data_IF_072418098149
#
_entry.id   IF_072418098149
#
_cell.length_a   1.000
_cell.length_b   1.000
_cell.length_c   1.000
_cell.angle_alpha   90.00
_cell.angle_beta   90.00
_cell.angle_gamma   90.00
#
_symmetry.space_group_name_H-M   'P 1'
#
loop_
_entity.id
_entity.type
_entity.pdbx_description
1 polymer ?
#
# COMPACT_ATOMS: atom_id res chain seq x y z
N UNK A 1 9.40 -22.96 -29.95
CA UNK A 1 10.51 -21.80 -29.55
C UNK A 1 10.16 -21.44 -28.20
N UNK A 2 11.39 -21.62 -27.52
CA UNK A 2 11.40 -21.00 -25.85
C UNK A 2 11.32 -19.83 -25.97
N UNK A 3 10.51 -19.11 -26.23
CA UNK A 3 9.78 -17.27 -25.41
C UNK A 3 11.11 -17.24 -24.48
N UNK A 4 11.91 -17.04 -23.90
CA UNK A 4 12.90 -16.53 -23.16
C UNK A 4 12.05 -15.55 -22.58
N UNK A 5 11.35 -15.85 -21.20
CA UNK A 5 10.69 -15.13 -19.91
C UNK A 5 11.67 -13.61 -20.21
N UNK A 6 11.90 -13.07 -21.08
CA UNK A 6 12.28 -11.36 -20.89
C UNK A 6 11.67 -10.57 -20.08
N UNK A 7 11.07 -10.45 -19.50
CA UNK A 7 9.48 -9.81 -18.22
C UNK A 7 10.66 -10.33 -17.45
N UNK A 8 10.79 -11.43 -17.02
CA UNK A 8 11.64 -11.90 -15.53
C UNK A 8 12.73 -11.77 -15.67
N UNK A 9 13.20 -11.92 -17.17
CA UNK A 9 15.16 -11.73 -16.87
C UNK A 9 15.71 -9.76 -16.43
N UNK A 10 14.15 -8.57 -16.88
CA UNK A 10 14.30 -7.83 -17.25
C UNK A 10 13.83 -7.06 -15.65
N UNK A 11 13.33 -7.77 -14.82
CA UNK A 11 12.65 -7.34 -13.76
C UNK A 11 13.84 -8.00 -12.75
N UNK A 12 14.90 -8.98 -12.63
CA UNK A 12 15.96 -9.22 -12.07
C UNK A 12 17.40 -8.12 -12.02
N UNK A 13 17.07 -7.98 -13.46
CA UNK A 13 18.42 -6.95 -13.95
C UNK A 13 17.91 -5.88 -13.08
N UNK A 14 16.38 -4.97 -12.77
CA UNK A 14 15.84 -4.23 -11.88
C UNK A 14 16.34 -4.41 -10.72
N UNK A 15 16.24 -5.52 -10.44
CA UNK A 15 15.99 -6.13 -8.73
C UNK A 15 17.58 -5.58 -8.77
N UNK A 16 18.56 -6.07 -9.42
CA UNK A 16 19.67 -5.84 -9.00
C UNK A 16 20.45 -4.45 -8.98
N UNK A 17 20.08 -3.86 -9.74
CA UNK A 17 19.92 -2.64 -9.53
C UNK A 17 19.18 -1.93 -8.47
N UNK A 18 18.36 -1.84 -8.02
CA UNK A 18 17.60 -1.79 -7.02
C UNK A 18 17.77 -2.94 -5.36
N UNK A 19 18.93 -3.27 -5.10
CA UNK A 19 19.16 -3.97 -4.08
C UNK A 19 19.82 -3.25 -2.98
N UNK A 20 20.34 -2.52 -3.49
CA UNK A 20 20.75 -1.64 -1.86
C UNK A 20 19.92 -0.55 -1.58
N UNK A 21 18.62 -0.37 -2.30
CA UNK A 21 17.27 -0.05 -2.08
C UNK A 21 16.45 -0.69 -1.11
N UNK A 22 16.52 -1.74 -1.47
CA UNK A 22 15.92 -2.92 -0.52
C UNK A 22 16.70 -3.34 0.60
N UNK A 23 17.93 -3.37 0.64
CA UNK A 23 18.53 -3.39 1.65
C UNK A 23 18.52 -2.04 2.93
N UNK A 24 18.43 -1.22 2.40
CA UNK A 24 18.22 -0.14 3.37
C UNK A 24 16.64 0.13 3.64
N UNK A 25 15.66 -0.41 2.82
CA UNK A 25 14.13 -0.85 3.48
C UNK A 25 14.21 -1.70 4.49
N UNK A 26 15.16 -2.59 4.24
CA UNK A 26 14.66 -3.77 4.98
C UNK A 26 15.52 -3.21 6.27
N UNK A 27 16.47 -2.91 6.69
CA UNK A 27 17.32 -2.33 7.84
C UNK A 27 16.33 -0.80 8.54
N UNK A 28 15.79 -0.17 7.68
CA UNK A 28 14.71 0.96 8.37
C UNK A 28 13.56 0.52 9.06
N UNK A 29 13.02 -1.31 8.51
CA UNK A 29 11.91 -2.12 8.94
C UNK A 29 12.16 -2.68 10.02
N UNK A 30 13.57 -3.42 10.13
CA UNK A 30 14.00 -3.59 11.39
C UNK A 30 13.72 -2.48 12.48
N UNK A 31 13.85 -1.78 12.65
CA UNK A 31 14.10 -0.85 13.76
C UNK A 31 13.43 -0.72 14.57
N UNK A 32 13.30 -0.90 15.86
CA UNK A 32 12.81 -1.16 17.12
C UNK A 32 12.02 -2.62 17.28
N UNK A 33 12.52 -3.57 16.42
CA UNK A 33 12.30 -4.94 16.80
C UNK A 33 13.28 -4.89 17.89
N UNK A 34 14.46 -4.62 18.63
CA UNK A 34 15.07 -5.31 19.66
C UNK A 34 14.13 -4.69 20.53
N UNK A 35 13.09 -3.60 20.79
CA UNK A 35 11.96 -3.28 21.45
C UNK A 35 11.15 -4.04 22.41
N UNK A 36 11.02 -4.67 21.16
CA UNK A 36 9.93 -5.70 21.31
C UNK A 36 9.97 -6.70 22.35
N UNK A 37 8.92 -7.33 22.91
CA UNK A 37 8.79 -7.84 23.96
C UNK A 37 9.45 -9.52 23.47
N UNK A 38 9.95 -10.39 24.17
CA UNK A 38 10.08 -11.53 23.33
C UNK A 38 9.49 -12.38 23.62
N UNK A 39 8.27 -13.15 22.96
CA UNK A 39 7.38 -14.14 23.26
C UNK A 39 7.98 -15.57 22.82
N UNK A 40 7.04 -16.15 23.50
CA UNK A 40 7.25 -17.69 23.41
C UNK A 40 5.29 -18.84 23.60
N UNK A 41 5.46 -19.36 22.26
CA UNK A 41 4.04 -20.27 22.26
C UNK A 41 3.90 -21.10 23.62
N UNK A 42 2.83 -20.71 24.46
CA UNK A 42 2.64 -21.58 26.00
C UNK A 42 0.56 -22.17 25.96
N UNK A 43 0.83 -23.45 25.96
CA UNK A 43 -1.09 -23.31 25.58
C UNK A 43 -1.27 -22.89 24.36
N UNK A 44 -0.69 -22.93 23.20
CA UNK A 44 -1.29 -22.61 21.98
C UNK A 44 -1.26 -21.01 21.78
N UNK A 45 -0.79 -20.24 23.03
CA UNK A 45 -1.14 -18.45 22.63
C UNK A 45 -0.01 -18.37 23.18
N UNK A 46 0.90 -16.80 22.10
CA UNK A 46 1.90 -16.59 22.34
C UNK A 46 2.15 -15.89 23.84
N UNK A 47 3.02 -15.60 24.44
CA UNK A 47 3.29 -15.22 26.07
C UNK A 47 4.86 -14.51 26.20
N UNK A 48 4.74 -13.30 26.43
CA UNK A 48 5.38 -12.98 26.77
C UNK A 48 6.64 -13.34 27.90
N UNK A 49 8.10 -13.98 27.33
CA UNK A 49 9.19 -14.20 28.91
C UNK A 49 9.90 -13.56 29.71
N UNK A 50 9.65 -12.75 29.48
CA UNK A 50 10.19 -11.12 30.63
C UNK A 50 10.78 -10.50 29.68
N UNK A 51 12.28 -10.62 28.77
CA UNK A 51 13.10 -9.78 28.25
C UNK A 51 12.46 -9.40 26.98
N UNK A 52 13.39 -8.01 25.76
CA UNK A 52 13.16 -7.89 24.88
C UNK A 52 13.78 -8.73 23.93
N UNK A 53 13.48 -8.89 22.76
CA UNK A 53 14.73 -9.70 21.58
C UNK A 53 16.17 -8.84 21.80
N UNK A 54 15.91 -7.80 21.87
CA UNK A 54 17.35 -6.79 22.29
C UNK A 54 18.11 -7.56 23.28
N UNK A 55 17.74 -7.60 24.34
CA UNK A 55 18.11 -8.00 25.72
C UNK A 55 18.46 -9.50 25.49
N UNK A 56 17.67 -10.23 24.85
CA UNK A 56 17.77 -12.00 24.24
C UNK A 56 18.83 -11.61 23.57
N UNK A 57 19.20 -11.41 22.57
CA UNK A 57 20.19 -10.88 21.55
C UNK A 57 21.30 -10.55 21.70
N UNK A 58 21.50 -9.19 22.68
CA UNK A 58 22.49 -9.38 23.68
C UNK A 58 23.65 -10.24 24.26
N UNK A 59 22.46 -11.20 25.35
CA UNK A 59 22.48 -12.09 25.64
C UNK A 59 23.16 -13.24 24.66
N UNK A 60 23.28 -13.57 23.55
CA UNK A 60 23.72 -14.16 22.94
C UNK A 60 22.36 -15.38 22.51
N UNK A 61 21.03 -15.45 23.17
CA UNK A 61 20.12 -16.30 23.12
C UNK A 61 19.38 -16.40 21.86
N UNK A 62 18.65 -17.31 21.67
CA UNK A 62 17.76 -17.56 20.55
C UNK A 62 16.37 -16.48 20.92
N UNK A 63 16.14 -15.69 19.33
CA UNK A 63 14.76 -15.50 19.34
C UNK A 63 13.83 -16.01 18.65
N UNK A 64 13.60 -17.09 17.84
CA UNK A 64 13.32 -17.74 17.31
C UNK A 64 12.51 -18.88 18.60
N UNK A 65 10.83 -18.83 18.18
CA UNK A 65 10.40 -20.50 19.11
C UNK A 65 10.54 -21.50 18.13
N UNK A 66 11.38 -22.62 19.25
CA UNK A 66 11.79 -23.68 18.37
C UNK A 66 10.47 -24.74 17.59
N UNK A 67 9.07 -24.46 17.92
CA UNK A 67 8.08 -25.05 17.07
C UNK A 67 7.29 -24.11 16.15
N UNK A 68 7.62 -22.99 15.61
CA UNK A 68 7.06 -22.20 15.20
C UNK A 68 7.61 -20.63 13.87
N UNK A 69 8.89 -21.38 13.96
CA UNK A 69 10.15 -20.79 13.00
C UNK A 69 10.20 -21.37 11.80
N UNK A 70 9.81 -20.47 10.86
CA UNK A 70 9.96 -21.02 9.20
C UNK A 70 11.47 -21.79 8.98
N UNK A 71 10.78 -23.46 8.56
CA UNK A 71 12.07 -24.14 8.48
C UNK A 71 13.32 -23.75 7.70
N UNK A 72 13.15 -23.05 6.54
CA UNK A 72 14.31 -22.13 5.69
C UNK A 72 15.04 -20.85 6.70
N UNK A 73 14.65 -20.54 7.60
CA UNK A 73 15.34 -19.70 8.48
C UNK A 73 15.79 -20.27 9.87
N UNK A 74 15.92 -21.98 10.11
CA UNK A 74 16.34 -22.41 11.34
C UNK A 74 17.17 -22.53 11.83
N UNK A 75 18.30 -22.07 10.74
CA UNK A 75 20.02 -22.45 10.61
C UNK A 75 20.10 -20.98 11.22
N UNK A 76 19.52 -20.10 12.00
CA UNK A 76 19.74 -18.34 12.21
C UNK A 76 20.79 -18.34 13.19
N UNK A 77 21.95 -17.47 13.15
CA UNK A 77 22.70 -17.41 14.20
C UNK A 77 21.96 -16.72 15.47
N UNK A 78 22.08 -16.62 16.67
CA UNK A 78 21.51 -16.43 17.55
C UNK A 78 21.26 -14.69 17.87
N UNK A 79 20.55 -13.91 17.79
CA UNK A 79 20.16 -12.42 18.06
C UNK A 79 20.76 -11.71 16.42
N UNK A 80 20.38 -12.68 15.54
CA UNK A 80 20.62 -12.23 14.09
C UNK A 80 19.54 -11.57 13.59
N UNK A 81 19.45 -11.17 12.59
CA UNK A 81 18.36 -10.34 11.65
C UNK A 81 17.32 -11.69 11.13
N UNK A 82 18.07 -12.91 10.62
CA UNK A 82 17.69 -14.10 10.57
C UNK A 82 16.81 -14.49 11.44
N UNK A 83 17.76 -14.45 12.87
CA UNK A 83 16.84 -15.28 14.07
C UNK A 83 15.39 -14.20 14.88
N UNK A 84 15.75 -12.89 14.53
CA UNK A 84 14.22 -11.76 14.27
C UNK A 84 13.60 -12.30 13.35
N UNK A 85 13.72 -12.66 12.25
CA UNK A 85 12.70 -13.01 11.32
C UNK A 85 11.86 -14.53 12.09
N UNK A 86 11.87 -14.95 12.48
CA UNK A 86 11.76 -16.19 13.12
C UNK A 86 11.34 -16.30 14.09
N UNK A 87 11.13 -14.83 15.27
CA UNK A 87 10.62 -14.44 16.58
C UNK A 87 9.05 -14.38 16.27
N UNK A 88 8.14 -14.38 17.43
CA UNK A 88 6.88 -14.59 17.10
C UNK A 88 6.54 -12.93 17.65
N UNK A 89 5.49 -13.03 17.01
CA UNK A 89 4.51 -12.10 16.95
C UNK A 89 3.34 -12.18 17.98
N UNK A 90 2.70 -10.69 18.18
CA UNK A 90 1.50 -11.13 19.54
C UNK A 90 0.60 -11.59 18.46
N UNK A 91 0.30 -11.72 17.84
CA UNK A 91 -1.01 -12.45 16.80
C UNK A 91 -0.78 -13.59 16.70
N UNK A 92 0.60 -13.95 17.08
CA UNK A 92 1.21 -15.39 16.95
C UNK A 92 1.78 -15.66 15.86
N UNK A 93 1.78 -15.08 14.25
CA UNK A 93 2.50 -15.43 13.85
C UNK A 93 4.06 -15.16 13.73
N UNK A 94 5.00 -15.02 13.00
CA UNK A 94 6.90 -14.88 12.44
C UNK A 94 6.43 -13.34 11.90
N UNK A 95 7.71 -12.97 12.34
CA UNK A 95 8.29 -11.50 12.07
C UNK A 95 8.85 -11.70 10.63
N UNK A 96 8.80 -12.55 10.20
CA UNK A 96 9.35 -13.14 8.51
C UNK A 96 8.12 -13.25 7.88
N UNK A 97 6.77 -13.23 7.79
CA UNK A 97 5.08 -12.86 7.18
C UNK A 97 5.08 -11.65 7.47
N UNK A 98 5.31 -10.70 8.46
CA UNK A 98 5.63 -9.29 8.62
C UNK A 98 5.97 -8.43 7.63
N UNK A 99 7.46 -9.31 7.37
CA UNK A 99 8.47 -8.77 6.30
C UNK A 99 8.06 -8.85 5.69
N UNK A 100 7.53 -9.80 4.91
CA UNK A 100 7.05 -10.51 3.36
C UNK A 100 6.14 -9.42 2.77
N UNK A 101 5.00 -8.82 3.86
CA UNK A 101 3.80 -8.24 3.78
C UNK A 101 4.23 -6.57 3.05
N UNK A 102 5.37 -6.27 4.60
CA UNK A 102 5.48 -5.13 4.49
C UNK A 102 6.44 -4.68 3.81
N UNK A 103 7.19 -5.45 3.52
CA UNK A 103 8.29 -4.77 2.73
C UNK A 103 8.64 -5.59 1.52
N UNK A 104 8.78 -6.97 1.37
CA UNK A 104 9.24 -7.72 0.48
C UNK A 104 8.46 -7.66 -0.94
N UNK A 105 6.71 -8.13 -0.45
CA UNK A 105 5.78 -8.03 -1.79
C UNK A 105 5.79 -6.46 -2.36
N UNK A 106 5.70 -4.88 -1.10
CA UNK A 106 5.32 -3.94 -2.00
C UNK A 106 6.83 -3.62 -3.13
N UNK A 107 7.97 -3.96 -2.32
CA UNK A 107 9.20 -3.63 -2.99
C UNK A 107 9.54 -4.15 -4.41
N UNK A 108 8.77 -5.98 -4.27
CA UNK A 108 8.85 -6.52 -5.76
C UNK A 108 7.81 -6.17 -6.71
N UNK A 109 6.87 -5.55 -6.34
CA UNK A 109 5.47 -5.38 -7.09
C UNK A 109 6.07 -3.96 -7.52
N UNK A 110 6.71 -2.80 -6.89
CA UNK A 110 7.23 -1.68 -7.39
C UNK A 110 8.59 -2.10 -8.79
N UNK A 111 9.45 -2.88 -8.30
CA UNK A 111 10.38 -3.22 -8.86
C UNK A 111 10.25 -4.10 -10.16
N UNK A 112 8.86 -4.85 -10.72
CA UNK A 112 8.08 -5.17 -11.68
C UNK A 112 7.78 -3.98 -12.54
N UNK A 113 6.90 -3.31 -11.72
CA UNK A 113 6.17 -2.13 -12.21
C UNK A 113 7.42 -1.59 -13.17
N UNK A 114 8.53 -0.90 -12.37
CA UNK A 114 9.62 0.19 -13.06
C UNK A 114 10.14 -0.88 -14.13
N UNK A 115 10.54 -1.78 -14.16
CA UNK A 115 10.56 -3.05 -15.77
C UNK A 115 9.40 -2.48 -16.32
N UNK A 116 8.23 -2.82 -16.31
CA UNK A 116 7.40 -2.82 -17.30
C UNK A 116 7.47 -1.57 -17.69
N UNK A 117 7.62 -0.66 -17.09
CA UNK A 117 8.15 1.06 -17.94
C UNK A 117 9.26 0.91 -18.68
N UNK A 118 10.09 0.35 -18.38
CA UNK A 118 11.70 0.03 -18.96
C UNK A 118 11.21 -0.77 -20.29
N UNK A 119 10.56 -1.69 -20.10
CA UNK A 119 10.20 -2.80 -21.12
C UNK A 119 9.16 -2.21 -21.83
N UNK A 120 8.13 -0.81 -22.14
CA UNK A 120 7.07 -0.49 -22.82
C UNK A 120 7.99 0.96 -23.64
N UNK A 121 9.18 1.02 -22.76
CA UNK A 121 10.00 2.25 -23.30
C UNK A 121 11.25 1.86 -24.71
N UNK A 122 11.81 0.74 -23.99
CA UNK A 122 12.64 -0.28 -24.75
C UNK A 122 12.22 -1.35 -26.18
N UNK A 123 11.15 -1.70 -25.82
CA UNK A 123 10.30 -2.69 -26.36
C UNK A 123 8.88 -2.63 -27.27
N UNK A 124 8.21 -1.22 -27.20
CA UNK A 124 7.00 -1.03 -27.18
C UNK A 124 6.25 -2.47 -27.98
N UNK A 125 6.96 -3.02 -28.75
CA UNK A 125 5.70 -3.88 -29.60
C UNK A 125 5.93 -5.00 -29.04
N UNK A 126 7.26 -5.95 -28.44
CA UNK A 126 7.08 -6.60 -27.48
C UNK A 126 6.33 -6.54 -26.43
N UNK A 127 6.37 -5.30 -25.77
CA UNK A 127 4.88 -4.84 -24.54
C UNK A 127 3.58 -5.13 -25.23
N UNK A 128 3.10 -4.52 -25.86
CA UNK A 128 1.87 -4.63 -26.63
C UNK A 128 1.76 -6.19 -27.17
N UNK A 129 2.58 -7.05 -27.91
CA UNK A 129 2.02 -8.25 -27.77
C UNK A 129 1.76 -8.58 -26.20
N UNK A 130 2.72 -8.67 -25.36
CA UNK A 130 2.69 -9.27 -24.35
C UNK A 130 1.56 -8.93 -23.26
N UNK A 131 1.42 -7.76 -23.32
CA UNK A 131 -0.70 -7.25 -23.02
C UNK A 131 -1.64 -7.85 -23.23
N UNK A 132 -1.07 -7.97 -24.84
CA UNK A 132 -2.68 -8.85 -25.30
C UNK A 132 -2.88 -10.04 -24.76
N UNK A 133 -1.15 -10.79 -24.74
CA UNK A 133 -1.41 -12.23 -24.26
C UNK A 133 -1.80 -12.29 -23.09
N UNK A 134 -1.59 -11.37 -22.10
CA UNK A 134 -2.29 -11.37 -20.87
C UNK A 134 -3.86 -10.89 -20.77
N UNK A 135 -4.13 -10.49 -21.83
CA UNK A 135 -5.28 -9.55 -21.77
C UNK A 135 -5.89 -8.43 -20.65
N UNK A 136 -4.77 -7.65 -20.94
CA UNK A 136 -4.94 -6.80 -19.97
C UNK A 136 -4.33 -5.46 -20.91
N UNK A 137 -4.81 -4.20 -20.49
CA UNK A 137 -4.09 -2.59 -20.93
C UNK A 137 -3.11 -2.63 -20.76
N UNK A 138 -2.22 -2.33 -22.11
CA UNK A 138 -0.55 -1.73 -22.05
C UNK A 138 -0.72 -0.99 -21.31
N UNK A 139 -1.49 0.12 -21.12
CA UNK A 139 -0.86 1.55 -20.36
C UNK A 139 -0.90 1.33 -18.74
N UNK A 140 -2.12 0.19 -18.89
CA UNK A 140 -1.79 -0.21 -17.10
C UNK A 140 -0.88 -1.45 -16.38
N UNK A 141 0.11 -0.53 -16.49
CA UNK A 141 1.36 -1.87 -15.87
C UNK A 141 1.48 -2.50 -14.87
N UNK A 142 0.90 -1.67 -13.32
CA UNK A 142 0.70 -2.56 -12.68
C UNK A 142 -0.80 -3.65 -12.94
N UNK A 143 -1.46 -3.41 -13.87
CA UNK A 143 -2.53 -5.15 -14.03
C UNK A 143 -1.81 -5.72 -14.93
N UNK A 144 -0.96 -5.50 -16.20
CA UNK A 144 -0.39 -6.30 -16.74
C UNK A 144 1.00 -6.94 -16.26
N UNK A 145 1.52 -6.35 -14.83
CA UNK A 145 2.60 -6.74 -13.96
C UNK A 145 1.85 -8.23 -13.31
N UNK A 146 0.34 -7.78 -12.69
CA UNK A 146 -0.28 -8.82 -11.40
C UNK A 146 -0.97 -10.08 -12.72
N UNK A 147 -0.94 -9.90 -13.78
CA UNK A 147 -1.77 -10.54 -14.79
C UNK A 147 -0.37 -11.48 -15.07
N UNK A 148 0.98 -10.82 -15.48
CA UNK A 148 2.12 -12.18 -15.90
C UNK A 148 2.93 -12.63 -14.64
N UNK A 149 2.10 -12.31 -13.31
CA UNK A 149 2.50 -13.45 -11.89
C UNK A 149 4.22 -13.27 -12.03
N UNK A 150 5.12 -12.04 -12.59
CA UNK A 150 6.37 -11.90 -12.04
C UNK A 150 6.71 -11.76 -11.06
N UNK A 151 6.24 -11.20 -10.14
CA UNK A 151 6.15 -11.41 -8.46
C UNK A 151 6.66 -12.35 -7.88
N UNK A 152 5.99 -13.04 -8.02
CA UNK A 152 5.92 -14.60 -7.27
C UNK A 152 7.47 -14.89 -7.13
N UNK A 153 7.61 -15.46 -8.39
CA UNK A 153 9.71 -15.60 -8.71
C UNK A 153 10.53 -14.39 -8.03
N UNK A 154 10.18 -12.88 -8.57
CA UNK A 154 10.94 -12.27 -8.20
C UNK A 154 11.21 -11.90 -6.67
N UNK A 155 10.14 -12.27 -5.49
CA UNK A 155 9.96 -12.44 -4.29
C UNK A 155 11.23 -13.31 -3.56
N UNK A 156 11.06 -14.24 -4.22
CA UNK A 156 11.97 -15.51 -3.52
C UNK A 156 13.34 -15.19 -4.03
N UNK A 157 13.77 -14.12 -4.90
CA UNK A 157 15.08 -13.98 -5.28
C UNK A 157 15.65 -12.42 -4.08
N UNK A 158 14.18 -11.76 -3.97
CA UNK A 158 14.77 -10.79 -3.38
C UNK A 158 15.03 -11.19 -1.85
N UNK A 159 14.23 -12.12 -1.58
CA UNK A 159 14.09 -12.63 0.31
C UNK A 159 15.98 -13.15 0.07
N UNK A 160 16.44 -13.79 -0.88
CA UNK A 160 17.82 -14.86 -0.72
C UNK A 160 18.66 -13.52 -0.98
N UNK A 161 18.62 -12.18 -1.96
CA UNK A 161 19.37 -11.10 -1.75
C UNK A 161 19.76 -10.48 -0.13
N UNK A 162 18.25 -10.17 0.43
CA UNK A 162 18.08 -9.47 2.24
C UNK A 162 18.58 -10.51 3.03
N UNK A 163 18.47 -11.82 2.56
CA UNK A 163 19.06 -13.09 3.94
C UNK A 163 20.86 -13.02 3.63
N UNK A 164 20.99 -13.26 2.28
CA UNK A 164 22.30 -12.97 1.99
C UNK A 164 23.59 -11.68 2.28
N UNK A 165 22.40 -10.33 2.88
CA UNK A 165 23.10 -9.54 3.05
C UNK A 165 23.15 -8.95 4.29
N UNK A 166 22.28 -9.71 5.37
CA UNK A 166 21.74 -9.52 6.47
C UNK A 166 21.39 -10.37 7.53
N UNK A 167 21.01 -11.47 6.97
CA UNK A 167 20.61 -12.95 7.51
C UNK A 167 21.47 -12.74 9.06
N UNK A 168 22.68 -12.81 8.82
CA UNK A 168 24.01 -13.50 10.18
C UNK A 168 24.12 -12.10 10.62
N UNK A 169 23.76 -10.69 10.07
CA UNK A 169 24.08 -9.46 10.90
C UNK A 169 23.41 -9.19 12.22
N UNK A 170 24.26 -9.21 13.18
CA UNK A 170 23.28 -9.05 14.52
C UNK A 170 22.07 -8.06 14.41
N UNK A 171 21.24 -8.48 15.55
CA UNK A 171 19.65 -7.14 14.74
C UNK A 171 20.14 -5.75 15.06
N UNK A 172 20.99 -5.57 16.47
CA UNK A 172 21.47 -4.13 16.41
C UNK A 172 22.27 -3.33 15.57
N UNK A 173 23.06 -4.11 15.01
CA UNK A 173 23.45 -3.53 13.82
C UNK A 173 23.05 -2.83 12.67
N UNK A 174 21.72 -3.92 12.37
CA UNK A 174 21.05 -3.45 11.39
C UNK A 174 20.34 -3.01 11.92
N UNK A 175 19.65 -2.48 12.65
CA UNK A 175 18.56 -1.45 13.34
C UNK A 175 19.65 -0.13 13.09
N UNK A 176 20.45 -0.48 13.68
CA UNK A 176 21.59 1.12 13.66
C UNK A 176 21.81 2.11 12.44
N UNK A 177 22.20 0.66 11.16
CA UNK A 177 22.19 1.28 9.50
C UNK A 177 20.66 1.72 9.28
N UNK A 178 19.15 0.83 9.66
CA UNK A 178 17.77 1.69 9.41
C UNK A 178 17.67 3.06 9.84
N UNK A 179 18.08 3.37 11.03
CA UNK A 179 17.84 4.53 12.00
C UNK A 179 17.23 5.62 10.85
N UNK A 180 18.91 5.99 10.02
CA UNK A 180 18.47 7.48 9.07
C UNK A 180 17.11 7.59 8.48
N UNK A 181 16.71 6.50 7.99
CA UNK A 181 15.71 6.23 6.92
C UNK A 181 14.13 6.00 7.76
N UNK A 182 14.20 5.10 8.87
CA UNK A 182 13.10 4.80 9.52
C UNK A 182 12.37 6.65 9.77
N UNK A 183 13.41 7.41 10.21
CA UNK A 183 13.39 8.62 11.14
C UNK A 183 12.80 9.34 10.16
N UNK A 184 13.36 9.44 8.42
CA UNK A 184 12.69 10.10 7.07
C UNK A 184 11.36 9.65 7.07
N UNK A 185 10.99 8.69 6.94
CA UNK A 185 9.56 7.95 6.57
C UNK A 185 9.20 8.34 7.98
N UNK A 186 9.30 7.84 9.20
CA UNK A 186 8.37 8.98 10.14
C UNK A 186 7.86 10.10 10.25
N UNK A 187 9.36 11.28 9.82
CA UNK A 187 8.84 12.34 9.39
C UNK A 187 7.69 12.64 8.12
N UNK A 188 7.86 11.51 7.20
CA UNK A 188 7.49 11.72 5.71
C UNK A 188 5.95 11.67 6.20
N UNK A 189 5.24 10.44 7.37
CA UNK A 189 4.24 9.87 7.78
C UNK A 189 3.36 11.50 8.40
N UNK A 190 4.42 11.62 9.59
CA UNK A 190 3.57 13.05 10.24
C UNK A 190 3.71 14.12 9.63
N UNK A 191 4.33 14.41 8.10
CA UNK A 191 3.77 15.32 7.06
C UNK A 191 2.31 15.69 6.91
N UNK A 192 2.43 13.73 6.09
CA UNK A 192 1.36 13.40 5.32
C UNK A 192 -0.01 13.72 6.49
N UNK A 193 0.14 12.86 7.79
CA UNK A 193 -1.02 12.70 8.47
C UNK A 193 -1.73 14.25 9.12
N UNK A 194 -0.73 15.59 8.91
CA UNK A 194 -1.04 16.73 9.44
C UNK A 194 -1.61 17.70 8.00
N UNK A 195 -2.11 16.79 6.66
CA UNK A 195 -2.95 17.54 6.16
C UNK A 195 -4.55 17.16 6.96
N UNK A 196 -4.97 18.81 6.73
CA UNK A 196 -6.30 18.35 7.85
C UNK A 196 -7.12 17.85 5.83
N UNK A 197 -8.08 17.18 6.37
CA UNK A 197 -9.19 16.59 5.09
C UNK A 197 -9.74 17.57 4.95
N UNK A 198 -10.32 17.80 4.16
CA UNK A 198 -11.12 19.02 3.93
C UNK A 198 -12.41 19.24 4.40
N UNK A 199 -12.58 20.58 5.61
CA UNK A 199 -13.60 20.22 6.19
C UNK A 199 -14.92 20.43 5.68
N UNK A 200 -15.61 19.53 5.31
CA UNK A 200 -17.39 19.76 5.09
C UNK A 200 -17.87 20.51 5.50
N UNK A 201 -18.44 21.54 5.32
CA UNK A 201 -19.18 22.71 6.18
C UNK A 201 -20.20 21.98 6.58
N UNK A 202 -20.68 22.41 8.34
CA UNK A 202 -21.31 21.55 8.75
C UNK A 202 -23.07 22.21 8.36
N UNK A 203 -23.90 21.02 8.27
CA UNK A 203 -25.31 22.05 7.03
C UNK A 203 -25.73 22.56 8.87
N UNK A 204 -26.57 23.72 7.94
CA UNK A 204 -27.41 24.31 8.53
C UNK A 204 -28.69 23.54 9.03
N UNK A 205 -29.28 23.44 10.22
CA UNK A 205 -30.81 22.18 10.36
C UNK A 205 -31.55 23.00 9.90
N UNK A 206 -31.42 24.02 9.09
CA UNK A 206 -32.79 24.79 7.91
C UNK A 206 -32.33 23.84 6.28
N UNK A 207 -31.12 23.32 6.53
CA UNK A 207 -31.50 22.24 5.26
C UNK A 207 -31.46 20.35 5.42
N UNK A 208 -31.98 20.05 6.60
CA UNK A 208 -32.29 19.01 6.54
C UNK A 208 -32.73 18.13 6.03
N UNK A 209 -34.41 18.93 5.73
CA UNK A 209 -35.03 18.56 4.79
C UNK A 209 -34.59 18.36 3.41
N UNK A 210 -34.23 19.36 2.88
CA UNK A 210 -33.11 19.17 1.54
C UNK A 210 -32.31 18.41 0.63
N UNK A 211 -31.43 18.41 2.40
CA UNK A 211 -30.19 17.54 2.37
C UNK A 211 -30.56 15.82 1.94
N UNK A 212 -31.90 15.28 3.35
CA UNK A 212 -32.64 14.13 3.05
C UNK A 212 -32.77 14.01 1.55
N UNK A 213 -33.61 14.64 0.92
CA UNK A 213 -34.22 14.79 -0.56
C UNK A 213 -32.83 14.69 -1.45
N UNK A 214 -31.86 15.39 -1.59
CA UNK A 214 -30.91 15.21 -2.20
C UNK A 214 -30.34 14.03 -2.22
N UNK A 215 -29.96 13.02 -1.01
CA UNK A 215 -28.89 12.11 -0.82
C UNK A 215 -29.82 10.61 -1.24
N UNK A 216 -31.57 11.25 -1.23
CA UNK A 216 -32.01 10.10 -2.30
C UNK A 216 -32.37 10.13 -3.18
N UNK A 217 -32.37 11.58 -4.01
CA UNK A 217 -32.36 11.60 -5.62
C UNK A 217 -30.63 10.87 -5.75
N UNK A 218 -29.68 11.42 -5.12
CA UNK A 218 -28.55 11.25 -5.60
C UNK A 218 -28.25 9.43 -5.51
N UNK A 219 -28.83 8.73 -4.86
CA UNK A 219 -28.72 6.96 -4.54
C UNK A 219 -29.69 6.29 -5.87
N UNK A 220 -30.69 7.33 -6.17
CA UNK A 220 -32.01 6.91 -7.36
C UNK A 220 -31.11 7.10 -8.91
N UNK A 221 -30.39 8.29 -8.61
CA UNK A 221 -29.70 8.54 -9.76
C UNK A 221 -29.06 7.61 -10.86
N UNK A 222 -28.26 6.82 -10.01
CA UNK A 222 -27.33 6.01 -10.80
C UNK A 222 -25.97 6.38 -10.76
N UNK A 223 -25.78 7.91 -10.49
CA UNK A 223 -24.18 8.34 -10.60
C UNK A 223 -23.30 8.19 -10.15
N UNK A 224 -22.06 8.03 -10.58
CA UNK A 224 -20.67 7.16 -10.03
C UNK A 224 -20.24 7.84 -8.78
N UNK A 225 -20.07 7.69 -7.39
CA UNK A 225 -20.08 8.35 -5.96
C UNK A 225 -18.68 7.69 -6.14
N UNK A 226 -17.43 9.01 -5.76
CA UNK A 226 -17.85 10.17 -5.59
C UNK A 226 -18.49 11.16 -7.28
N UNK A 227 -19.40 11.94 -7.14
CA UNK A 227 -19.82 12.64 -8.64
C UNK A 227 -18.60 13.09 -9.46
N UNK A 228 -18.32 12.50 -10.72
CA UNK A 228 -17.50 13.79 -11.60
C UNK A 228 -18.24 14.78 -12.18
N UNK A 229 -17.15 15.32 -12.59
CA UNK A 229 -17.79 16.86 -13.47
C UNK A 229 -18.78 16.26 -14.52
N UNK A 230 -18.24 15.54 -15.47
CA UNK A 230 -19.36 15.04 -16.56
C UNK A 230 -20.19 14.80 -16.20
N UNK A 231 -20.56 14.40 -15.06
CA UNK A 231 -22.20 13.95 -14.63
C UNK A 231 -22.70 14.68 -13.66
N UNK A 232 -22.24 16.46 -13.69
CA UNK A 232 -23.36 17.58 -12.93
C UNK A 232 -24.46 17.43 -13.91
N UNK A 233 -24.59 17.54 -15.06
CA UNK A 233 -25.74 17.84 -15.40
C UNK A 233 -26.65 16.77 -15.52
N UNK A 234 -26.57 15.69 -15.02
CA UNK A 234 -27.42 14.22 -14.43
C UNK A 234 -28.01 14.76 -13.37
N UNK A 235 -26.87 14.78 -12.37
CA UNK A 235 -27.05 15.19 -11.28
C UNK A 235 -27.78 16.12 -10.35
N UNK A 236 -28.18 17.31 -11.36
CA UNK A 236 -28.90 18.19 -11.24
C UNK A 236 -30.06 18.13 -11.71
N UNK A 237 -30.23 17.42 -12.55
CA UNK A 237 -31.72 17.35 -13.40
C UNK A 237 -32.45 16.50 -12.40
N UNK A 238 -31.59 14.87 -11.43
CA UNK A 238 -32.03 14.10 -10.56
C UNK A 238 -32.53 15.09 -9.15
N UNK A 239 -31.74 16.16 -8.84
CA UNK A 239 -31.95 16.88 -7.67
C UNK A 239 -33.47 17.71 -8.09
N UNK A 240 -33.51 18.34 -9.26
CA UNK A 240 -34.87 18.94 -9.60
C UNK A 240 -36.06 18.52 -9.72
N UNK A 241 -35.65 16.79 -10.23
CA UNK A 241 -36.91 15.99 -10.14
C UNK A 241 -37.19 15.69 -8.46
N UNK A 242 -36.67 15.48 -7.61
CA UNK A 242 -37.19 14.70 -6.68
C UNK A 242 -37.22 15.90 -5.59
N UNK A 243 -36.88 17.38 -6.33
CA UNK A 243 -38.40 18.22 -5.72
C UNK A 243 -37.63 19.68 -4.96
N UNK A 244 -36.52 19.29 -5.34
CA UNK A 244 -35.40 20.70 -4.68
C UNK A 244 -35.47 21.87 -5.47
N UNK A 245 -35.63 23.08 -4.80
CA UNK A 245 -35.35 24.59 -5.64
C UNK A 245 -34.13 25.12 -6.18
N UNK A 246 -34.05 25.61 -7.23
CA UNK A 246 -32.74 25.57 -7.96
C UNK A 246 -31.91 26.57 -6.60
N UNK A 247 -32.95 27.11 -6.16
CA UNK A 247 -32.07 27.95 -4.90
C UNK A 247 -31.66 27.28 -3.79
N UNK A 248 -31.68 26.24 -3.53
CA UNK A 248 -31.50 25.30 -2.40
C UNK A 248 -29.84 24.68 -2.74
N UNK A 249 -30.10 24.25 -3.96
CA UNK A 249 -29.14 23.52 -4.47
C UNK A 249 -27.38 24.00 -4.36
N UNK A 250 -27.24 25.38 -4.16
CA UNK A 250 -25.80 26.32 -4.16
C UNK A 250 -25.87 25.48 -2.71
N UNK A 251 -26.51 25.55 -1.59
CA UNK A 251 -26.28 25.01 0.09
C UNK A 251 -26.28 23.68 -0.09
N UNK A 252 -26.96 22.87 -0.80
CA UNK A 252 -27.14 21.64 -1.08
C UNK A 252 -25.95 20.48 -1.65
N UNK A 253 -25.71 21.14 -2.31
CA UNK A 253 -24.11 20.63 -2.80
C UNK A 253 -22.83 20.46 -2.75
N UNK A 254 -22.68 21.21 -1.73
CA UNK A 254 -21.47 20.89 -0.45
C UNK A 254 -21.34 19.95 0.29
N UNK A 255 -22.46 19.46 0.72
CA UNK A 255 -22.70 18.02 1.41
C UNK A 255 -23.08 17.35 1.05
N UNK A 256 -22.92 16.44 -0.18
CA UNK A 256 -23.02 15.80 -1.52
C UNK A 256 -21.59 15.09 -1.74
N UNK A 257 -21.38 13.63 -1.91
CA UNK A 257 -20.76 12.91 -1.84
C UNK A 257 -19.87 13.61 -3.57
N UNK A 258 -19.96 14.65 -3.87
CA UNK A 258 -19.93 15.01 -5.18
C UNK A 258 -17.55 15.24 -5.53
N UNK A 259 -16.86 15.04 -6.30
CA UNK A 259 -15.84 15.98 -6.46
C UNK A 259 -15.83 17.48 -6.54
N UNK A 260 -15.07 17.62 -5.97
CA UNK A 260 -15.07 19.43 -5.47
C UNK A 260 -15.47 20.70 -7.13
N UNK A 261 -14.65 19.77 -8.27
CA UNK A 261 -15.02 20.47 -9.43
C UNK A 261 -16.30 20.46 -9.89
N UNK A 262 -17.42 18.96 -9.71
CA UNK A 262 -18.93 19.31 -10.03
C UNK A 262 -19.39 20.29 -9.25
N UNK A 263 -19.12 20.33 -8.41
CA UNK A 263 -20.05 21.73 -7.52
C UNK A 263 -19.39 22.97 -8.46
N UNK A 264 -18.57 23.06 -8.70
CA UNK A 264 -17.99 24.50 -9.36
C UNK A 264 -19.02 24.37 -11.01
N UNK A 265 -18.80 23.04 -11.40
CA UNK A 265 -19.77 23.02 -13.16
C UNK A 265 -21.05 22.93 -12.81
N UNK A 266 -21.41 22.11 -11.33
CA UNK A 266 -22.85 22.53 -11.51
C UNK A 266 -23.62 24.00 -11.13
N UNK A 267 -23.01 24.54 -10.19
CA UNK A 267 -23.24 26.37 -9.97
C UNK A 267 -22.55 26.68 -11.64
N UNK A 268 -22.28 26.35 -12.47
CA UNK A 268 -21.99 27.44 -13.67
C UNK A 268 -23.16 27.17 -14.67
N UNK A 269 -23.76 25.60 -14.44
CA UNK A 269 -25.02 24.87 -15.24
C UNK A 269 -26.31 26.14 -14.67
N UNK A 270 -26.39 26.23 -13.32
CA UNK A 270 -27.52 26.51 -12.65
C UNK A 270 -27.45 28.41 -12.99
N UNK A 271 -26.48 28.94 -12.78
CA UNK A 271 -26.56 30.48 -13.77
C UNK A 271 -26.35 30.72 -15.14
N UNK A 272 -26.27 30.07 -15.73
CA UNK A 272 -26.40 29.61 -17.03
C UNK A 272 -28.36 29.95 -17.40
N UNK A 273 -29.00 28.84 -16.59
CA UNK A 273 -30.11 28.46 -16.68
C UNK A 273 -31.37 29.61 -15.89
N UNK A 274 -30.94 30.49 -15.07
CA UNK A 274 -31.57 31.93 -14.25
C UNK A 274 -31.46 32.69 -14.91
N UNK A 275 -30.20 33.06 -16.34
CA UNK A 275 -30.65 33.99 -17.74
C UNK A 275 -31.18 33.66 -18.63
N UNK A 276 -32.04 32.38 -19.18
CA UNK A 276 -32.76 32.31 -20.11
C UNK A 276 -34.08 32.57 -19.89
#
# INVERSE_FOLDING_TARGET
MFDVDWMGLLAREVLRERTPALIAESCAWAVGLSDRPHLRRRAGLPQPTGPTLGERAVGGLPLASDDDGRFELADAVPGSFQDALNALTPDGGVHAERFDDEVLVPFVHATCVAAAERARERRPAAWAELAEDVGEDGDDLPAVVRAGEWEAPLRIDAEQLVLAALGAVPLLEVETEGLPLSLVRAAEAATRAAVAAPEVPVPDDSLAGALFLARAALEESGCTVPVPPDEAAVLLAALVDSGLEPEELPGVLPHLPVQPATVDEALVILRAAEIG
#
